data_IF_824739444058
#
_entry.id   IF_824739444058
#
_cell.length_a   1.000
_cell.length_b   1.000
_cell.length_c   1.000
_cell.angle_alpha   90.00
_cell.angle_beta   90.00
_cell.angle_gamma   90.00
#
_symmetry.space_group_name_H-M   'P 1'
#
loop_
_entity.id
_entity.type
_entity.pdbx_description
1 polymer ?
#
# COMPACT_ATOMS: atom_id res chain seq x y z
N UNK A 1 -12.87 -4.65 -12.26
CA UNK A 1 -10.90 -4.17 -12.47
C UNK A 1 -10.05 -5.36 -12.06
N UNK A 2 -8.91 -5.11 -12.85
CA UNK A 2 -7.93 -5.98 -12.55
C UNK A 2 -7.53 -6.02 -11.30
N UNK A 3 -6.61 -6.92 -10.09
CA UNK A 3 -6.12 -6.66 -9.48
C UNK A 3 -4.55 -5.72 -9.95
N UNK A 4 -4.48 -4.42 -8.93
CA UNK A 4 -3.35 -3.78 -8.89
C UNK A 4 -3.38 -2.66 -10.02
N UNK A 5 -4.72 -2.58 -10.66
CA UNK A 5 -5.12 -1.80 -11.24
C UNK A 5 -5.85 -0.01 -11.07
N UNK A 6 -5.99 -0.44 -9.12
CA UNK A 6 -7.25 0.22 -9.20
C UNK A 6 -6.42 1.52 -8.25
N UNK A 7 -7.18 2.89 -8.63
CA UNK A 7 -6.30 4.21 -8.00
C UNK A 7 -6.12 4.33 -6.56
N UNK A 8 -7.17 3.83 -6.02
CA UNK A 8 -6.87 3.64 -4.35
C UNK A 8 -6.25 2.45 -4.20
N UNK A 9 -5.24 2.23 -2.74
CA UNK A 9 -4.54 1.08 -2.88
C UNK A 9 -4.02 1.13 -1.54
N UNK A 10 -4.04 0.25 -0.62
CA UNK A 10 -3.69 -0.36 0.56
C UNK A 10 -2.34 0.70 0.65
N UNK A 11 -1.56 1.09 1.34
CA UNK A 11 -0.20 1.94 1.69
C UNK A 11 0.48 0.74 2.08
N UNK A 12 0.29 -0.50 2.67
CA UNK A 12 1.28 -1.47 3.13
C UNK A 12 1.67 -2.03 1.43
N UNK A 13 1.03 -2.04 0.57
CA UNK A 13 1.84 -3.05 -0.77
C UNK A 13 2.78 -2.54 -1.06
N UNK A 14 3.07 -1.24 -0.97
CA UNK A 14 4.51 -0.64 -1.94
C UNK A 14 5.26 0.14 -1.18
N UNK A 15 5.28 0.08 0.56
CA UNK A 15 6.14 0.58 1.46
C UNK A 15 5.44 2.02 1.45
N UNK A 16 4.33 2.33 0.97
CA UNK A 16 3.81 3.61 1.18
C UNK A 16 4.18 4.64 -0.03
N UNK A 17 4.87 3.99 -0.70
CA UNK A 17 5.01 4.85 -2.11
C UNK A 17 4.02 5.08 -2.89
N UNK A 18 3.77 6.24 -3.20
CA UNK A 18 2.91 6.84 -4.02
C UNK A 18 3.31 7.96 -5.19
N UNK A 19 2.60 7.54 -6.63
CA UNK A 19 3.00 8.88 -7.85
C UNK A 19 1.34 9.35 -8.34
N UNK A 20 1.54 11.05 -8.14
CA UNK A 20 0.21 11.15 -8.20
C UNK A 20 -0.72 11.09 -9.99
N UNK A 21 0.43 10.74 -10.52
CA UNK A 21 -0.21 10.15 -11.85
C UNK A 21 -0.99 8.90 -11.69
N UNK A 22 -0.82 8.38 -10.92
CA UNK A 22 -1.53 6.58 -11.14
C UNK A 22 -2.17 6.62 -9.69
N UNK A 23 -2.05 6.92 -8.31
CA UNK A 23 -2.93 6.90 -7.19
C UNK A 23 -3.60 8.03 -7.30
N UNK A 24 -4.70 8.01 -6.25
CA UNK A 24 -5.87 8.79 -6.17
C UNK A 24 -5.70 8.85 -4.56
N UNK A 25 -6.08 7.73 -4.31
CA UNK A 25 -5.95 7.74 -2.27
C UNK A 25 -5.08 6.62 -1.71
N UNK A 26 -4.49 7.04 -0.52
CA UNK A 26 -4.01 6.27 0.33
C UNK A 26 -4.81 5.49 1.32
N UNK A 27 -4.87 4.24 1.62
CA UNK A 27 -6.20 3.37 2.43
C UNK A 27 -5.30 2.97 3.83
N UNK A 28 -5.92 3.48 4.97
CA UNK A 28 -5.44 2.02 6.07
C UNK A 28 -4.96 2.75 7.21
N UNK A 29 -4.75 3.92 7.51
CA UNK A 29 -3.58 4.94 8.06
C UNK A 29 -4.11 4.73 9.91
N UNK A 30 -3.79 4.17 10.23
CA UNK A 30 -4.13 4.27 11.96
C UNK A 30 -2.83 4.67 12.54
N UNK A 31 -2.80 5.27 13.56
CA UNK A 31 -1.42 6.06 14.24
C UNK A 31 -0.51 4.92 14.90
N UNK A 32 -1.25 3.67 15.63
CA UNK A 32 -0.71 2.88 16.22
C UNK A 32 0.36 1.80 15.40
N UNK A 33 0.18 1.78 13.77
CA UNK A 33 0.94 1.30 13.14
C UNK A 33 1.74 2.01 12.42
N UNK A 34 2.51 2.92 12.75
CA UNK A 34 3.32 3.85 12.04
C UNK A 34 4.94 3.12 12.74
N UNK A 35 5.50 2.96 11.59
CA UNK A 35 7.13 2.89 11.42
C UNK A 35 8.41 3.57 11.16
N UNK A 36 8.87 4.08 11.71
CA UNK A 36 10.10 4.74 11.62
C UNK A 36 10.15 4.58 10.24
N UNK A 37 10.43 5.47 8.87
CA UNK A 37 10.88 5.52 7.97
C UNK A 37 12.24 5.42 8.15
N UNK A 38 12.60 4.50 7.10
CA UNK A 38 14.25 4.31 7.02
C UNK A 38 14.87 5.43 6.34
N UNK A 39 16.25 5.69 6.73
CA UNK A 39 17.28 6.87 5.96
C UNK A 39 17.68 6.60 4.40
N UNK A 40 17.46 5.67 4.04
CA UNK A 40 17.64 4.99 2.78
C UNK A 40 16.25 5.15 1.74
N UNK A 41 16.51 4.85 0.12
CA UNK A 41 15.90 5.23 -0.71
C UNK A 41 15.15 3.78 -0.49
N UNK A 42 13.18 4.29 -0.68
CA UNK A 42 12.60 3.17 -0.29
C UNK A 42 12.21 3.04 -1.67
N UNK A 43 11.68 1.09 -1.71
CA UNK A 43 11.39 0.73 -2.49
C UNK A 43 9.83 0.27 -2.62
N UNK A 44 9.07 -0.02 -3.76
CA UNK A 44 7.51 -0.57 -3.71
C UNK A 44 7.91 -2.29 -3.48
N UNK A 45 7.67 -2.71 -2.09
CA UNK A 45 7.74 -3.96 -1.24
C UNK A 45 6.72 -3.99 -0.20
N UNK A 46 6.07 -4.65 -0.72
CA UNK A 46 4.95 -5.65 0.21
C UNK A 46 5.62 -4.91 1.64
N UNK A 47 5.44 -4.28 2.75
CA UNK A 47 5.32 -4.45 4.41
C UNK A 47 3.72 -5.40 5.03
N UNK A 48 4.25 -5.34 6.14
CA UNK A 48 2.93 -6.27 7.03
C UNK A 48 1.81 -5.15 7.24
N UNK A 49 0.67 -5.74 6.47
CA UNK A 49 -0.90 -5.38 6.61
C UNK A 49 -1.10 -4.05 7.27
N UNK A 50 -0.13 -4.47 8.55
CA UNK A 50 -0.26 -2.90 10.16
C UNK A 50 0.83 -2.37 9.98
N UNK A 51 1.62 -2.30 8.85
CA UNK A 51 2.76 -1.34 9.00
C UNK A 51 2.95 -0.51 7.75
N UNK A 52 3.13 0.71 7.82
CA UNK A 52 3.30 2.04 7.09
C UNK A 52 4.21 3.04 8.00
N UNK A 53 4.41 4.15 6.77
CA UNK A 53 5.39 5.25 7.18
C UNK A 53 4.65 6.68 7.37
N UNK A 54 5.14 7.12 8.23
CA UNK A 54 4.46 8.89 8.08
C UNK A 54 4.39 9.49 6.32
N UNK A 55 3.27 9.56 5.82
CA UNK A 55 3.44 10.12 4.34
C UNK A 55 3.05 11.69 4.13
N UNK A 56 3.63 12.35 5.70
CA UNK A 56 3.07 13.75 5.73
C UNK A 56 4.43 14.31 6.04
N UNK A 57 5.16 15.11 5.25
CA UNK A 57 5.99 15.83 5.21
C UNK A 57 6.49 16.45 6.99
N UNK A 58 5.46 16.64 7.66
CA UNK A 58 5.46 16.63 8.92
C UNK A 58 4.91 15.58 10.22
N UNK A 59 5.26 15.83 11.48
CA UNK A 59 4.57 15.14 12.40
C UNK A 59 2.89 15.10 12.16
N UNK A 60 2.14 14.11 12.21
CA UNK A 60 0.03 14.08 12.35
C UNK A 60 0.25 14.54 13.84
N UNK A 61 -0.09 15.60 13.26
CA UNK A 61 -1.39 16.80 14.21
C UNK A 61 -2.25 16.76 14.22
N UNK A 62 -3.69 15.94 14.85
CA UNK A 62 -4.86 15.58 14.68
C UNK A 62 -5.70 17.16 14.37
N UNK A 63 -4.87 17.94 15.75
CA UNK A 63 -5.88 19.24 15.91
C UNK A 63 -5.78 20.63 14.35
N UNK A 64 -4.97 20.34 13.63
CA UNK A 64 -4.65 21.12 12.16
C UNK A 64 -6.10 19.99 11.72
N UNK A 65 -6.82 18.72 11.60
CA UNK A 65 -7.77 18.50 10.52
C UNK A 65 -8.84 19.55 10.67
N UNK A 66 -9.04 20.82 10.59
CA UNK A 66 -10.55 21.74 10.44
C UNK A 66 -9.98 22.32 8.76
N UNK A 67 -11.19 22.71 8.73
CA UNK A 67 -12.08 23.19 7.31
C UNK A 67 -10.75 24.19 6.89
N UNK A 68 -10.33 24.85 5.69
CA UNK A 68 -9.58 25.85 5.32
C UNK A 68 -7.90 25.82 5.84
N UNK A 69 -7.66 24.68 6.88
CA UNK A 69 -6.40 23.92 7.01
C UNK A 69 -5.78 23.55 5.59
N UNK A 70 -4.50 24.15 5.15
CA UNK A 70 -4.28 23.25 3.60
C UNK A 70 -2.57 23.44 4.20
N UNK A 71 -2.08 23.31 5.04
CA UNK A 71 -0.42 23.11 6.03
C UNK A 71 -0.19 21.62 5.38
N UNK A 72 -1.02 20.92 4.88
CA UNK A 72 -0.68 19.36 5.18
C UNK A 72 -0.08 19.13 3.77
N UNK A 73 1.17 18.56 3.62
CA UNK A 73 2.24 18.11 2.37
C UNK A 73 2.16 16.87 2.58
N UNK A 74 2.43 16.27 1.60
CA UNK A 74 2.84 14.77 1.35
C UNK A 74 4.20 14.86 1.39
N UNK A 75 4.60 13.91 1.98
CA UNK A 75 6.52 13.70 1.87
C UNK A 75 7.12 13.14 0.99
N UNK A 76 7.61 14.20 0.16
CA UNK A 76 8.71 13.56 -0.67
C UNK A 76 9.38 12.52 -1.00
N UNK A 77 9.77 11.94 0.12
CA UNK A 77 10.20 10.47 0.56
C UNK A 77 9.54 9.09 0.32
N UNK A 78 8.23 9.57 0.30
CA UNK A 78 7.35 8.40 -0.11
C UNK A 78 6.76 8.39 -2.03
N UNK A 79 7.32 9.88 -2.46
CA UNK A 79 7.29 10.02 -3.70
C UNK A 79 7.94 9.04 -4.19
N UNK A 80 7.07 8.03 -5.41
CA UNK A 80 8.28 7.11 -6.33
C UNK A 80 7.71 6.91 -7.65
N UNK A 81 8.69 6.10 -8.55
CA UNK A 81 8.13 5.98 -9.54
C UNK A 81 7.23 4.92 -10.25
N UNK A 82 6.58 5.47 -11.32
CA UNK A 82 5.17 4.77 -11.47
C UNK A 82 5.35 3.49 -11.89
N UNK A 83 6.54 3.70 -13.04
CA UNK A 83 7.00 2.05 -13.36
C UNK A 83 7.20 0.79 -12.59
N UNK A 84 7.95 1.45 -11.77
CA UNK A 84 8.41 0.32 -10.37
C UNK A 84 7.05 0.13 -8.79
N UNK A 85 6.39 0.80 -8.79
CA UNK A 85 4.87 0.77 -8.42
C UNK A 85 4.35 -0.23 -9.09
N UNK A 86 3.85 -0.01 -10.24
CA UNK A 86 3.30 -0.87 -11.08
C UNK A 86 3.56 -2.14 -10.92
N UNK A 87 4.52 -2.28 -11.36
CA UNK A 87 5.76 -3.55 -11.80
C UNK A 87 5.21 -4.68 -10.31
N UNK A 88 5.59 -3.84 -9.44
CA UNK A 88 5.68 -4.50 -7.95
C UNK A 88 3.98 -4.76 -7.49
N UNK A 89 2.79 -4.36 -7.90
CA UNK A 89 1.66 -4.02 -8.05
C UNK A 89 1.32 -5.49 -8.80
N UNK A 90 1.59 -5.48 -10.00
CA UNK A 90 1.48 -6.12 -10.72
C UNK A 90 2.06 -7.84 -10.04
N UNK A 91 3.28 -7.99 -9.76
CA UNK A 91 3.99 -9.03 -8.97
C UNK A 91 3.18 -9.43 -8.16
N UNK A 92 2.89 -8.64 -6.66
CA UNK A 92 1.80 -9.32 -5.52
C UNK A 92 0.18 -9.61 -6.56
N UNK A 93 -0.55 -9.10 -7.10
CA UNK A 93 -1.15 -9.42 -7.75
C UNK A 93 -1.07 -10.82 -8.57
N UNK A 94 -0.06 -11.05 -9.37
CA UNK A 94 0.08 -12.69 -9.30
C UNK A 94 0.55 -14.03 -8.13
N UNK A 95 1.44 -13.38 -7.31
CA UNK A 95 1.73 -14.13 -6.27
C UNK A 95 0.12 -14.57 -5.36
N UNK A 96 -0.94 -13.61 -4.90
CA UNK A 96 -2.21 -13.55 -4.63
C UNK A 96 -2.92 -14.74 -5.79
N UNK A 97 -2.83 -14.66 -7.11
CA UNK A 97 -3.84 -15.64 -7.55
C UNK A 97 -3.03 -16.81 -7.87
N UNK A 98 -1.96 -17.06 -7.88
CA UNK A 98 -1.03 -18.45 -7.66
C UNK A 98 -1.61 -18.71 -5.95
N UNK A 99 -1.48 -18.09 -5.30
CA UNK A 99 -1.63 -18.39 -3.56
C UNK A 99 -3.55 -19.11 -4.06
N UNK A 100 -4.45 -18.48 -4.50
CA UNK A 100 -5.90 -18.61 -4.51
C UNK A 100 -5.94 -19.92 -5.42
N UNK A 101 -4.97 -19.91 -6.04
CA UNK A 101 -5.29 -21.27 -7.26
C UNK A 101 -4.85 -22.85 -6.37
N UNK A 102 -3.76 -22.56 -5.94
CA UNK A 102 -3.50 -23.56 -4.76
C UNK A 102 -4.51 -23.50 -3.89
N UNK A 103 -5.01 -22.56 -2.61
CA UNK A 103 -6.24 -23.49 -2.01
C UNK A 103 -7.41 -23.70 -2.46
N UNK A 104 -7.91 -23.15 -4.08
CA UNK A 104 -8.56 -23.68 -4.65
C UNK A 104 -8.57 -25.32 -4.90
N UNK A 105 -7.64 -25.83 -5.33
CA UNK A 105 -7.23 -26.83 -5.75
C UNK A 105 -6.98 -27.84 -4.96
N UNK A 106 -6.73 -27.41 -3.23
CA UNK A 106 -7.01 -27.95 -2.15
C UNK A 106 -8.47 -28.37 -2.07
N UNK A 107 -9.12 -27.10 -1.78
CA UNK A 107 -10.61 -27.33 -1.17
C UNK A 107 -11.50 -28.42 -2.51
N UNK A 108 -10.99 -28.69 -3.62
CA UNK A 108 -11.60 -29.74 -4.35
C UNK A 108 -11.11 -31.25 -3.81
N UNK A 109 -9.94 -31.57 -3.39
CA UNK A 109 -9.75 -32.51 -2.58
C UNK A 109 -10.43 -32.82 -1.23
N UNK A 110 -10.28 -31.55 -0.64
CA UNK A 110 -11.56 -32.18 0.76
C UNK A 110 -12.90 -32.25 0.27
N UNK A 111 -13.78 -31.67 -0.23
CA UNK A 111 -15.13 -31.66 -1.16
C UNK A 111 -15.23 -32.90 -1.61
N UNK A 112 -13.73 -33.85 -2.10
CA UNK A 112 -14.21 -34.88 -3.14
C UNK A 112 -14.18 -35.94 -1.66
N UNK A 113 -13.21 -36.26 -0.73
CA UNK A 113 -12.97 -36.76 0.72
C UNK A 113 -13.75 -36.02 1.40
N UNK A 114 -14.85 -35.62 2.34
CA UNK A 114 -15.33 -35.10 3.00
C UNK A 114 -14.58 -35.92 4.52
#
# INVERSE_FOLDING_TARGET
MKKGTGWSKDDWLTSGLWNPARDFMLHGWKTKQLKTTPSDVLKPIPMKYDQWYNPLAGPIVVERCFIGNTSWSYTPRLLGDRKQIDESLMEYARKVDKEKAKSLGRLSLILENP
#
